data_IF_643139874670
#
_entry.id   IF_643139874670
#
_cell.length_a   1.000
_cell.length_b   1.000
_cell.length_c   1.000
_cell.angle_alpha   90.00
_cell.angle_beta   90.00
_cell.angle_gamma   90.00
#
_symmetry.space_group_name_H-M   'P 1'
#
loop_
_entity.id
_entity.type
_entity.pdbx_description
1 polymer ?
#
# COMPACT_ATOMS: atom_id res chain seq x y z
N UNK A 1 -4.18 -31.55 -0.51
CA UNK A 1 -3.47 -30.19 -1.48
C UNK A 1 -3.20 -29.12 -0.48
N UNK A 2 -1.73 -28.99 0.06
CA UNK A 2 -0.90 -28.25 0.38
C UNK A 2 -0.89 -26.97 0.05
N UNK A 3 -1.35 -25.55 0.29
CA UNK A 3 -1.57 -24.34 -0.32
C UNK A 3 0.12 -23.96 -0.27
N UNK A 4 0.73 -24.00 -1.37
CA UNK A 4 1.50 -23.28 -1.70
C UNK A 4 1.73 -21.57 -1.11
N UNK A 5 1.31 -21.16 -0.17
CA UNK A 5 1.78 -19.58 0.38
C UNK A 5 3.02 -19.30 0.78
N UNK A 6 3.87 -18.40 0.35
CA UNK A 6 5.32 -17.79 1.26
C UNK A 6 6.52 -18.27 0.50
N UNK A 7 6.64 -17.74 -1.24
CA UNK A 7 7.84 -18.34 -1.62
C UNK A 7 8.76 -16.76 -1.53
N UNK A 8 8.33 -15.57 -1.04
CA UNK A 8 9.12 -14.34 -1.73
C UNK A 8 9.31 -13.56 -0.51
N UNK A 9 9.11 -13.61 0.88
CA UNK A 9 9.51 -13.05 1.75
C UNK A 9 10.56 -13.99 2.58
N UNK A 10 10.84 -15.17 2.21
CA UNK A 10 11.91 -16.15 2.81
C UNK A 10 13.01 -15.81 2.03
N UNK A 11 12.87 -15.34 1.16
CA UNK A 11 13.50 -15.53 -0.50
C UNK A 11 14.85 -14.30 -0.23
N UNK A 12 13.91 -12.85 0.31
CA UNK A 12 14.32 -11.75 1.06
C UNK A 12 14.83 -12.01 2.03
N UNK A 13 14.52 -12.39 3.08
CA UNK A 13 15.20 -12.28 4.29
C UNK A 13 16.48 -13.29 4.01
N UNK A 14 16.67 -14.06 2.94
CA UNK A 14 17.78 -15.23 2.96
C UNK A 14 19.11 -14.26 2.05
N UNK A 15 18.77 -13.05 1.41
CA UNK A 15 19.23 -12.16 0.71
C UNK A 15 20.01 -11.09 1.62
N UNK A 16 18.68 -10.76 2.64
CA UNK A 16 19.34 -9.94 3.51
C UNK A 16 20.62 -10.71 4.13
N UNK A 17 20.44 -11.33 5.18
CA UNK A 17 21.27 -12.12 6.02
C UNK A 17 22.48 -12.89 4.88
N UNK A 18 22.31 -12.70 3.29
CA UNK A 18 23.77 -13.14 2.61
C UNK A 18 24.41 -12.38 2.48
N UNK A 19 23.80 -10.49 2.48
CA UNK A 19 24.68 -8.81 2.15
C UNK A 19 25.38 -9.28 3.43
N UNK A 20 24.76 -9.28 4.42
CA UNK A 20 25.02 -9.59 6.07
C UNK A 20 26.57 -9.59 5.91
N UNK A 21 26.79 -11.12 5.59
CA UNK A 21 28.04 -12.10 5.65
C UNK A 21 29.18 -12.00 4.38
N UNK A 22 28.85 -10.73 3.23
CA UNK A 22 29.73 -10.29 2.52
C UNK A 22 29.88 -9.16 2.40
N UNK A 23 29.50 -7.86 2.76
CA UNK A 23 29.51 -6.57 2.37
C UNK A 23 30.05 -6.07 3.51
N UNK A 24 30.40 -4.90 3.87
CA UNK A 24 31.26 -4.44 4.51
C UNK A 24 29.88 -3.82 5.09
N UNK A 25 29.40 -3.72 6.85
CA UNK A 25 28.23 -3.19 7.37
C UNK A 25 28.05 -1.54 6.56
N UNK A 26 29.12 -0.78 6.64
CA UNK A 26 29.19 0.51 6.19
C UNK A 26 28.80 0.47 5.35
N UNK A 27 28.76 -0.17 3.84
CA UNK A 27 28.45 -0.43 2.59
C UNK A 27 26.58 -0.78 2.18
N UNK A 28 26.26 -1.35 3.00
CA UNK A 28 24.90 -1.90 3.75
C UNK A 28 23.73 -1.52 4.19
N UNK A 29 24.71 -0.14 5.24
CA UNK A 29 23.73 0.88 6.47
C UNK A 29 23.97 1.70 4.44
N UNK A 30 24.63 1.99 4.23
CA UNK A 30 25.07 3.09 3.06
C UNK A 30 23.91 2.85 1.63
N UNK A 31 23.97 1.54 1.35
CA UNK A 31 22.83 1.37 0.53
C UNK A 31 21.55 1.68 0.67
N UNK A 32 20.70 1.03 1.88
CA UNK A 32 19.59 0.69 2.37
C UNK A 32 18.98 2.42 2.51
N UNK A 33 20.22 3.57 3.04
CA UNK A 33 20.30 4.56 3.52
C UNK A 33 19.48 5.28 2.18
N UNK A 34 20.39 5.33 0.98
CA UNK A 34 20.62 5.58 -0.24
C UNK A 34 18.97 5.11 -0.98
N UNK A 35 18.88 3.62 -1.17
CA UNK A 35 17.03 3.35 -1.40
C UNK A 35 16.26 3.69 -0.47
N UNK A 36 16.43 3.78 0.37
CA UNK A 36 15.52 4.46 1.54
C UNK A 36 14.90 6.03 0.83
N UNK A 37 15.82 6.96 0.90
CA UNK A 37 15.18 8.22 0.17
C UNK A 37 15.10 8.60 -1.50
N UNK A 38 15.43 7.35 -2.08
CA UNK A 38 15.08 7.33 -3.59
C UNK A 38 13.70 6.77 -2.88
N UNK A 39 13.15 6.14 -2.24
CA UNK A 39 11.82 5.67 -2.40
C UNK A 39 11.19 6.03 -1.55
N UNK A 40 11.33 7.53 -0.50
CA UNK A 40 10.93 8.51 0.24
C UNK A 40 10.76 9.48 -0.98
N UNK A 41 11.47 9.93 -1.64
CA UNK A 41 11.26 10.72 -3.11
C UNK A 41 9.88 10.48 -4.24
N UNK A 42 10.08 9.09 -3.93
CA UNK A 42 9.35 8.96 -5.13
C UNK A 42 7.83 8.32 -4.75
N UNK A 43 7.83 8.58 -3.31
CA UNK A 43 6.39 8.47 -2.79
C UNK A 43 5.98 6.88 -2.43
N UNK A 44 7.05 6.14 -2.69
CA UNK A 44 7.31 4.61 -2.97
C UNK A 44 6.90 4.42 -0.81
N UNK A 45 6.04 4.74 0.10
CA UNK A 45 6.46 4.76 1.01
C UNK A 45 6.78 3.80 1.61
N UNK A 46 5.51 3.04 1.39
CA UNK A 46 5.61 1.10 1.70
C UNK A 46 7.22 0.56 1.52
N UNK A 47 7.82 0.63 0.65
CA UNK A 47 9.47 0.47 -0.43
C UNK A 47 10.18 1.12 1.01
N UNK A 48 9.95 2.28 1.15
CA UNK A 48 10.98 3.27 2.14
C UNK A 48 10.68 2.26 3.66
N UNK A 49 9.84 2.28 3.85
CA UNK A 49 9.26 1.66 5.19
C UNK A 49 10.05 0.39 5.38
N UNK A 50 10.37 -0.67 4.06
CA UNK A 50 11.06 -1.27 4.49
C UNK A 50 12.61 -1.30 4.50
N UNK A 51 13.37 -0.46 4.05
CA UNK A 51 14.42 -0.45 4.38
C UNK A 51 15.00 0.49 5.64
N UNK A 52 13.62 1.43 5.97
CA UNK A 52 13.74 1.97 7.51
C UNK A 52 13.91 0.49 8.08
N UNK A 53 13.03 -0.95 8.15
CA UNK A 53 13.39 -1.78 9.49
C UNK A 53 14.46 -2.36 9.09
N UNK A 54 15.32 -2.63 8.20
CA UNK A 54 16.55 -2.88 7.56
C UNK A 54 17.48 -2.35 8.39
N UNK A 55 17.65 -0.88 8.48
CA UNK A 55 18.58 0.31 8.74
C UNK A 55 17.96 0.24 10.52
N UNK A 56 16.77 0.45 10.93
CA UNK A 56 16.48 -0.18 12.69
C UNK A 56 17.32 -0.88 13.04
N UNK A 57 18.02 -1.95 12.42
CA UNK A 57 18.83 -3.04 13.16
C UNK A 57 19.57 -3.02 13.48
N UNK A 58 20.78 -1.60 13.23
CA UNK A 58 21.59 -1.10 12.91
C UNK A 58 21.86 0.00 13.89
N UNK A 59 21.36 1.16 13.52
CA UNK A 59 20.82 2.48 13.86
C UNK A 59 19.62 3.08 14.47
N UNK A 60 19.30 2.21 15.34
CA UNK A 60 17.62 2.48 16.08
C UNK A 60 17.65 3.86 16.73
N UNK A 61 18.81 4.70 16.69
CA UNK A 61 19.26 5.62 17.06
C UNK A 61 19.18 6.98 16.46
N UNK A 62 19.14 6.68 15.15
CA UNK A 62 19.41 7.47 14.11
C UNK A 62 18.01 8.66 14.56
N UNK A 63 18.38 9.70 14.95
CA UNK A 63 16.61 10.65 14.85
C UNK A 63 15.92 11.05 13.36
N UNK A 64 17.09 11.11 12.37
CA UNK A 64 16.75 11.48 10.94
C UNK A 64 15.73 10.22 10.48
N UNK A 65 16.04 8.80 10.88
CA UNK A 65 15.58 7.06 10.30
C UNK A 65 14.66 7.52 11.22
N UNK A 66 14.13 7.81 12.22
CA UNK A 66 12.82 7.98 13.28
C UNK A 66 11.76 8.71 12.72
N UNK A 67 12.56 9.70 12.21
CA UNK A 67 11.34 10.94 11.14
C UNK A 67 10.91 10.84 10.41
N UNK A 68 11.81 10.13 9.64
CA UNK A 68 11.27 9.57 7.85
C UNK A 68 10.64 8.24 8.45
N UNK A 69 10.31 7.39 9.26
CA UNK A 69 9.72 6.53 9.32
C UNK A 69 8.03 7.43 9.83
N UNK A 70 8.15 8.31 10.77
CA UNK A 70 7.05 8.48 10.91
C UNK A 70 5.96 9.04 9.88
N UNK A 71 6.78 9.82 9.00
CA UNK A 71 6.37 10.31 8.04
C UNK A 71 5.59 9.07 6.97
N UNK A 72 6.86 7.86 6.64
CA UNK A 72 6.21 7.27 5.51
C UNK A 72 4.84 6.52 5.95
N UNK A 73 5.03 6.19 7.59
CA UNK A 73 4.22 5.79 7.78
C UNK A 73 2.57 6.39 7.96
N UNK A 74 2.57 8.03 8.47
CA UNK A 74 1.43 8.51 8.21
C UNK A 74 0.59 8.21 6.71
N UNK A 75 2.17 8.66 5.42
CA UNK A 75 1.08 9.02 4.24
C UNK A 75 1.18 7.41 3.65
N UNK A 76 1.53 6.57 4.11
CA UNK A 76 1.11 4.86 3.74
C UNK A 76 -0.56 4.76 4.21
N UNK A 77 -0.40 4.66 5.66
CA UNK A 77 -1.77 4.81 6.09
C UNK A 77 -2.99 5.56 5.93
N UNK A 78 -2.48 6.48 5.48
CA UNK A 78 -3.73 7.73 4.71
C UNK A 78 -4.21 7.58 3.72
N UNK A 79 -3.01 6.89 2.34
CA UNK A 79 -3.31 6.19 1.46
C UNK A 79 -4.00 5.19 1.38
N UNK A 80 -4.07 4.13 2.16
CA UNK A 80 -5.00 2.93 2.26
C UNK A 80 -6.02 3.54 3.16
N UNK A 81 -6.58 3.94 4.08
CA UNK A 81 -8.09 4.68 4.56
C UNK A 81 -8.61 5.22 3.39
N UNK A 82 -8.12 6.26 2.61
CA UNK A 82 -8.28 7.27 1.28
C UNK A 82 -8.96 5.80 0.49
N UNK A 83 -8.10 5.31 0.13
CA UNK A 83 -8.45 3.57 -1.28
C UNK A 83 -9.56 3.05 -0.64
N UNK A 84 -9.87 2.72 0.44
CA UNK A 84 -10.96 2.30 1.72
C UNK A 84 -12.10 2.52 1.13
N UNK A 85 -12.22 4.20 1.68
CA UNK A 85 -12.76 4.94 1.68
C UNK A 85 -13.54 5.38 0.22
N UNK A 86 -12.54 5.38 -0.90
CA UNK A 86 -13.23 5.19 -2.39
C UNK A 86 -13.55 4.38 -3.04
N UNK A 87 -13.19 2.95 -2.27
CA UNK A 87 -13.82 1.70 -2.64
C UNK A 87 -15.10 1.91 -2.10
N UNK A 88 -15.27 2.43 -1.10
CA UNK A 88 -16.74 1.91 -0.29
C UNK A 88 -17.93 2.60 -1.21
N UNK A 89 -17.27 4.29 -1.13
CA UNK A 89 -18.52 5.07 -1.55
C UNK A 89 -18.98 4.38 -3.54
N UNK A 90 -17.66 4.18 -4.22
CA UNK A 90 -18.05 3.89 -5.70
C UNK A 90 -19.36 2.51 -5.41
N UNK A 91 -19.07 1.98 -4.28
CA UNK A 91 -20.11 0.18 -4.12
C UNK A 91 -21.68 1.38 -3.74
N UNK A 92 -21.78 2.73 -3.15
CA UNK A 92 -23.05 3.28 -2.49
C UNK A 92 -23.25 3.90 -4.14
N UNK A 93 -22.37 4.67 -5.03
CA UNK A 93 -22.74 5.34 -5.80
C UNK A 93 -23.48 4.05 -6.76
N UNK A 94 -23.17 2.59 -7.00
CA UNK A 94 -23.26 1.67 -7.99
C UNK A 94 -24.70 1.39 -7.51
N UNK A 95 -25.25 1.27 -5.97
CA UNK A 95 -26.01 0.92 -5.76
C UNK A 95 -27.13 1.60 -5.94
N UNK A 96 -27.09 3.16 -5.92
CA UNK A 96 -28.06 4.50 -6.44
C UNK A 96 -28.32 3.98 -7.47
N UNK A 97 -27.39 4.23 -8.72
CA UNK A 97 -27.65 3.95 -9.76
C UNK A 97 -28.40 3.01 -10.44
N UNK A 98 -28.38 1.72 -9.48
CA UNK A 98 -29.14 0.33 -9.99
C UNK A 98 -30.47 1.14 -9.67
N UNK A 99 -30.94 1.48 -8.45
CA UNK A 99 -32.29 1.69 -8.04
C UNK A 99 -32.70 2.83 -9.28
N UNK A 100 -32.18 4.07 -9.15
CA UNK A 100 -32.47 4.60 -10.50
C UNK A 100 -32.53 4.15 -11.53
N UNK A 101 -32.43 3.30 -12.06
CA UNK A 101 -32.48 2.48 -13.44
C UNK A 101 -33.94 1.50 -13.39
N UNK A 102 -33.87 1.54 -12.24
CA UNK A 102 -35.38 0.76 -11.87
C UNK A 102 -36.70 1.62 -11.65
N UNK A 103 -36.53 2.46 -11.25
CA UNK A 103 -37.56 3.69 -10.95
C UNK A 103 -37.51 4.42 -12.30
N UNK A 104 -36.74 4.55 -13.33
CA UNK A 104 -37.13 4.72 -15.01
C UNK A 104 -37.65 3.51 -16.08
N UNK A 105 -37.21 2.28 -15.40
CA UNK A 105 -38.01 1.30 -15.80
C UNK A 105 -39.45 0.97 -15.55
N UNK A 106 -40.03 1.50 -14.30
CA UNK A 106 -41.03 1.41 -13.82
C UNK A 106 -42.00 2.41 -14.28
N UNK A 107 -41.53 3.43 -14.79
CA UNK A 107 -42.70 4.79 -15.33
C UNK A 107 -42.46 4.73 -17.17
N UNK A 108 -41.37 4.64 -17.64
CA UNK A 108 -41.51 3.62 -18.82
C UNK A 108 -42.61 2.38 -18.47
N UNK A 109 -42.58 1.91 -17.95
CA UNK A 109 -44.28 0.79 -18.04
C UNK A 109 -45.22 1.96 -17.83
N UNK A 110 -45.03 2.24 -16.68
CA UNK A 110 -46.64 3.02 -16.31
C UNK A 110 -46.91 4.20 -18.05
N UNK A 111 -45.79 4.40 -17.74
CA UNK A 111 -46.52 5.93 -19.08
C UNK A 111 -47.04 4.73 -20.76
N UNK A 112 -46.25 3.17 -20.87
CA UNK A 112 -47.22 2.67 -21.72
C UNK A 112 -48.39 2.11 -21.60
N UNK A 113 -48.76 1.64 -20.10
CA UNK A 113 -49.99 1.47 -19.63
C UNK A 113 -50.80 2.47 -20.08
N UNK A 114 -50.45 3.84 -19.65
CA UNK A 114 -51.47 4.92 -19.83
C UNK A 114 -51.98 5.83 -21.18
N UNK A 115 -51.01 5.09 -22.15
CA UNK A 115 -51.02 5.38 -23.41
C UNK A 115 -51.67 4.52 -24.14
N UNK A 116 -52.39 3.06 -24.11
CA UNK A 116 -53.53 2.52 -24.74
C UNK A 116 -54.74 2.83 -23.90
#
# INVERSE_FOLDING_TARGET
MKTIESGTNDQIGLLSDLIDRTTDLNELIKYHKNRCLIHYEENRYKDALHDIDVLHRYEHKDESLIMIKGVCNIHFHVGEIRNSLLKALNVEIQQKEEILNLILKAAQFESRLLSV
#
